data_IF_705095032881
#
_entry.id   IF_705095032881
#
_cell.length_a   1.000
_cell.length_b   1.000
_cell.length_c   1.000
_cell.angle_alpha   90.00
_cell.angle_beta   90.00
_cell.angle_gamma   90.00
#
_symmetry.space_group_name_H-M   'P 1'
#
loop_
_entity.id
_entity.type
_entity.pdbx_description
1 polymer ?
#
# COMPACT_ATOMS: atom_id res chain seq x y z
N UNK A 1 35.15 -5.99 10.09
CA UNK A 1 34.89 -5.00 8.81
C UNK A 1 33.48 -4.55 8.62
N UNK A 2 34.03 -3.31 8.58
CA UNK A 2 32.68 -2.21 8.21
C UNK A 2 31.66 -2.22 7.43
N UNK A 3 30.59 -2.48 7.55
CA UNK A 3 29.20 -2.40 6.84
C UNK A 3 29.01 -0.92 6.84
N UNK A 4 29.52 0.25 5.81
CA UNK A 4 28.94 1.67 5.48
C UNK A 4 27.47 1.63 4.99
N UNK A 5 26.26 2.11 6.06
CA UNK A 5 25.59 2.46 5.68
C UNK A 5 25.51 3.69 4.43
N UNK A 6 24.79 3.28 3.44
CA UNK A 6 24.38 4.51 1.66
C UNK A 6 23.96 5.15 2.38
N UNK A 7 23.39 6.11 3.23
CA UNK A 7 22.90 7.58 3.64
C UNK A 7 23.60 8.08 5.26
N UNK A 8 24.81 8.01 5.03
CA UNK A 8 25.42 8.92 6.04
C UNK A 8 24.67 10.15 5.78
N UNK A 9 24.60 11.13 7.14
CA UNK A 9 23.90 12.63 7.05
C UNK A 9 25.07 13.24 6.12
N UNK A 10 24.44 14.08 4.84
CA UNK A 10 24.81 14.65 3.94
C UNK A 10 25.91 16.05 4.51
N UNK A 11 27.10 15.33 4.25
CA UNK A 11 28.28 16.16 4.23
C UNK A 11 28.22 16.99 3.07
N UNK A 12 28.34 18.07 3.52
CA UNK A 12 28.56 19.10 2.57
C UNK A 12 30.25 18.63 1.92
N UNK A 13 29.85 18.56 0.79
CA UNK A 13 31.24 18.56 -0.14
C UNK A 13 31.92 16.96 -0.18
N UNK A 14 31.07 15.91 -0.95
CA UNK A 14 31.91 14.69 -1.89
C UNK A 14 30.86 14.81 -2.96
N UNK A 15 31.58 14.42 -3.96
CA UNK A 15 31.26 14.87 -5.57
C UNK A 15 30.77 12.56 -5.72
N UNK A 16 29.54 12.50 -5.46
CA UNK A 16 29.11 11.42 -6.73
C UNK A 16 27.93 12.16 -6.80
N UNK A 17 28.28 11.40 -8.44
CA UNK A 17 26.70 11.79 -9.69
C UNK A 17 25.26 12.25 -8.47
N UNK A 18 24.99 14.06 -8.67
CA UNK A 18 24.05 14.28 -7.86
C UNK A 18 22.49 13.71 -8.78
N UNK A 19 22.13 12.76 -8.52
CA UNK A 19 20.14 13.38 -8.57
C UNK A 19 19.66 13.42 -10.00
N UNK A 20 19.55 11.66 -10.67
CA UNK A 20 18.70 11.43 -11.49
C UNK A 20 17.17 10.89 -10.30
N UNK A 21 17.41 10.37 -9.96
CA UNK A 21 16.21 9.35 -8.30
C UNK A 21 16.31 10.70 -7.64
N UNK A 22 17.12 10.77 -6.54
CA UNK A 22 16.57 12.25 -5.93
C UNK A 22 15.91 13.51 -6.07
N UNK A 23 16.58 13.58 -7.48
CA UNK A 23 15.82 14.78 -8.34
C UNK A 23 13.98 14.73 -8.50
N UNK A 24 14.07 13.22 -9.05
CA UNK A 24 12.50 12.77 -9.41
C UNK A 24 11.48 12.50 -8.11
N UNK A 25 12.61 12.68 -7.22
CA UNK A 25 11.80 12.06 -5.78
C UNK A 25 11.44 13.83 -5.26
N UNK A 26 12.29 14.31 -5.26
CA UNK A 26 12.00 16.11 -4.82
C UNK A 26 11.37 16.65 -6.14
N UNK A 27 10.79 16.14 -6.96
CA UNK A 27 9.65 16.71 -8.27
C UNK A 27 8.49 16.19 -7.89
N UNK A 28 8.73 14.66 -7.52
CA UNK A 28 7.30 14.21 -7.07
C UNK A 28 6.70 15.06 -6.00
N UNK A 29 7.83 14.87 -4.80
CA UNK A 29 7.01 15.64 -3.18
C UNK A 29 6.78 17.40 -4.04
N UNK A 30 7.07 17.76 -4.54
CA UNK A 30 6.92 19.72 -5.13
C UNK A 30 5.53 19.09 -5.58
N UNK A 31 5.54 18.49 -6.89
CA UNK A 31 4.28 18.39 -7.17
C UNK A 31 2.56 18.20 -6.31
N UNK A 32 3.28 16.94 -5.39
CA UNK A 32 2.54 16.51 -4.38
C UNK A 32 1.79 17.09 -3.10
N UNK A 33 2.64 18.36 -3.12
CA UNK A 33 3.11 19.80 -2.31
C UNK A 33 2.22 20.79 -3.42
N UNK A 34 2.07 20.71 -4.26
CA UNK A 34 1.47 22.46 -5.00
C UNK A 34 -0.05 21.75 -5.48
N UNK A 35 -0.68 20.52 -4.84
CA UNK A 35 -2.05 20.05 -4.82
C UNK A 35 -2.42 20.32 -6.80
N UNK A 36 -1.37 19.48 -7.53
CA UNK A 36 -1.57 19.19 -9.29
C UNK A 36 -2.53 18.04 -8.77
N UNK A 37 -3.64 18.15 -9.76
CA UNK A 37 -4.17 16.79 -9.80
C UNK A 37 -3.66 15.87 -10.21
N UNK A 38 -4.74 14.77 -10.00
CA UNK A 38 -3.82 13.47 -9.76
C UNK A 38 -3.83 12.59 -11.23
N UNK A 39 -4.50 13.08 -12.12
CA UNK A 39 -4.13 12.81 -13.63
C UNK A 39 -2.91 13.40 -13.69
N UNK A 40 -2.25 14.34 -13.91
CA UNK A 40 -1.08 15.59 -13.94
C UNK A 40 0.16 14.59 -13.19
N UNK A 41 -0.32 14.10 -12.10
CA UNK A 41 0.68 13.59 -11.24
C UNK A 41 1.55 12.06 -11.72
N UNK A 42 0.59 11.33 -12.08
CA UNK A 42 0.60 10.00 -12.74
C UNK A 42 1.08 10.19 -13.92
N UNK A 43 0.47 11.02 -15.17
CA UNK A 43 1.13 11.22 -16.02
C UNK A 43 2.54 11.27 -16.59
N UNK A 44 2.79 12.44 -15.56
CA UNK A 44 4.39 13.08 -15.43
C UNK A 44 5.16 11.75 -14.92
N UNK A 45 4.82 11.03 -14.29
CA UNK A 45 5.41 9.79 -13.46
C UNK A 45 5.72 8.57 -14.27
N UNK A 46 4.42 8.15 -14.83
CA UNK A 46 4.72 6.86 -15.96
C UNK A 46 5.84 7.64 -17.06
N UNK A 47 5.88 8.84 -17.55
CA UNK A 47 6.83 9.49 -18.79
C UNK A 47 8.28 9.52 -18.08
N UNK A 48 8.34 9.99 -16.97
CA UNK A 48 9.36 9.88 -16.40
C UNK A 48 10.21 9.25 -15.64
N UNK A 49 9.22 8.05 -14.86
CA UNK A 49 10.64 7.06 -14.43
C UNK A 49 9.78 5.25 -14.92
N UNK A 50 10.91 4.82 -15.22
CA UNK A 50 10.67 3.80 -15.73
C UNK A 50 9.80 2.85 -14.54
N UNK A 51 8.91 1.71 -15.31
CA UNK A 51 8.21 0.80 -14.68
C UNK A 51 8.43 0.30 -13.37
N UNK A 52 9.77 -0.04 -13.34
CA UNK A 52 10.55 -1.02 -12.72
C UNK A 52 10.93 -0.37 -11.55
N UNK A 53 11.21 1.11 -11.59
CA UNK A 53 11.70 1.64 -10.31
C UNK A 53 10.41 2.70 -9.68
N UNK A 54 9.05 2.93 -10.31
CA UNK A 54 8.02 3.40 -9.92
C UNK A 54 7.72 3.17 -8.45
N UNK A 55 7.65 1.87 -8.06
CA UNK A 55 7.27 1.53 -6.33
C UNK A 55 8.60 1.97 -5.37
N UNK A 56 9.69 2.10 -6.09
CA UNK A 56 10.75 2.56 -5.31
C UNK A 56 10.62 3.66 -5.29
N UNK A 57 10.65 4.92 -5.99
CA UNK A 57 10.64 6.09 -5.96
C UNK A 57 9.42 6.28 -5.03
N UNK A 58 7.96 6.20 -5.34
CA UNK A 58 7.12 6.59 -5.20
C UNK A 58 7.29 6.36 -3.45
N UNK A 59 7.73 5.15 -2.82
CA UNK A 59 7.81 4.73 -1.58
C UNK A 59 8.56 5.74 -0.75
N UNK A 60 9.87 5.74 -1.38
CA UNK A 60 10.93 6.14 -0.90
C UNK A 60 10.80 7.81 -0.73
N UNK A 61 10.17 8.33 -1.39
CA UNK A 61 9.52 10.11 -1.41
C UNK A 61 8.45 9.76 -0.21
N UNK A 62 7.17 8.91 -0.45
CA UNK A 62 6.37 9.21 0.46
C UNK A 62 6.72 8.98 1.68
N UNK A 63 7.78 7.40 2.26
CA UNK A 63 8.04 7.35 3.73
C UNK A 63 9.22 8.23 3.97
N UNK A 64 9.57 9.21 3.00
CA UNK A 64 10.95 9.74 3.91
C UNK A 64 10.21 11.01 3.62
N UNK A 65 9.03 11.68 3.36
CA UNK A 65 8.06 12.59 4.01
C UNK A 65 7.30 12.66 5.20
N UNK A 66 6.67 11.39 5.40
CA UNK A 66 6.44 10.63 6.36
C UNK A 66 7.17 10.27 7.94
N UNK A 67 8.40 9.98 7.54
CA UNK A 67 8.92 9.65 8.91
C UNK A 67 9.24 10.57 9.91
N UNK A 68 8.70 11.09 10.08
CA UNK A 68 8.97 12.37 11.05
C UNK A 68 8.05 11.77 12.85
N UNK A 69 6.80 11.35 12.21
CA UNK A 69 6.02 10.35 13.04
C UNK A 69 4.94 9.22 12.46
N UNK A 70 4.89 8.16 13.01
CA UNK A 70 4.25 7.23 12.49
C UNK A 70 2.56 8.18 12.31
N UNK A 71 1.86 8.82 13.18
CA UNK A 71 0.29 9.41 12.93
C UNK A 71 0.61 10.51 11.26
N UNK A 72 2.06 10.92 11.41
CA UNK A 72 2.27 11.77 10.28
C UNK A 72 2.35 10.88 8.41
N UNK A 73 3.00 10.17 9.45
CA UNK A 73 2.76 8.93 8.16
C UNK A 73 1.39 8.44 7.23
N UNK A 74 0.89 8.07 8.43
CA UNK A 74 -0.35 7.81 8.19
C UNK A 74 -1.70 8.58 7.35
N UNK A 75 -1.19 10.15 7.73
CA UNK A 75 -2.09 10.76 6.74
C UNK A 75 -1.65 11.00 5.70
N UNK A 76 0.04 10.64 5.22
CA UNK A 76 0.29 10.64 4.00
C UNK A 76 0.12 9.65 3.14
N UNK A 77 -0.20 8.39 4.00
CA UNK A 77 -1.04 6.73 3.05
C UNK A 77 -2.24 7.83 2.72
N UNK A 78 -2.72 7.92 3.80
CA UNK A 78 -4.15 7.92 3.49
C UNK A 78 -4.98 9.26 2.20
N UNK A 79 -3.41 10.47 1.89
CA UNK A 79 -3.80 11.66 1.49
C UNK A 79 -3.54 10.89 -0.38
N UNK A 80 -2.69 10.57 -0.21
CA UNK A 80 -1.82 9.27 -1.35
C UNK A 80 -2.05 8.04 -1.83
N UNK A 81 -3.04 7.61 -1.13
CA UNK A 81 -3.29 6.10 -1.53
C UNK A 81 -3.55 6.15 -2.96
N UNK A 82 -4.12 6.84 -3.46
CA UNK A 82 -4.85 6.84 -4.97
C UNK A 82 -3.03 6.18 -5.60
N UNK A 83 -2.05 7.56 -5.20
CA UNK A 83 -0.41 7.11 -6.10
C UNK A 83 -0.26 5.62 -5.87
N UNK A 84 -0.24 5.05 -4.52
CA UNK A 84 0.45 3.97 -4.06
C UNK A 84 -0.92 2.82 -4.46
N UNK A 85 -1.88 2.79 -4.93
CA UNK A 85 -2.37 2.04 -5.89
C UNK A 85 -2.26 1.68 -7.29
N UNK A 86 -1.86 2.95 -7.71
CA UNK A 86 -2.03 3.01 -9.12
C UNK A 86 -0.30 2.26 -9.32
N UNK A 87 0.79 2.46 -8.78
CA UNK A 87 2.26 1.49 -8.63
C UNK A 87 1.95 0.10 -7.92
N UNK A 88 0.66 -0.42 -7.20
CA UNK A 88 0.40 -1.28 -6.74
C UNK A 88 -0.32 -2.64 -7.83
N UNK A 89 -0.76 -2.09 -8.94
CA UNK A 89 -1.75 -2.31 -9.80
C UNK A 89 -1.32 -3.98 -10.27
N UNK A 90 -0.14 -4.39 -10.02
CA UNK A 90 0.02 -6.02 -10.27
C UNK A 90 1.13 -6.73 -8.95
N UNK A 91 1.00 -8.13 -9.47
CA UNK A 91 1.68 -8.35 -7.81
C UNK A 91 3.02 -8.36 -7.86
N UNK A 92 3.83 -8.36 -9.00
CA UNK A 92 5.43 -8.11 -8.91
C UNK A 92 5.35 -6.22 -8.56
N UNK A 93 4.60 -5.29 -8.83
CA UNK A 93 4.53 -4.08 -8.41
C UNK A 93 4.07 -3.83 -6.76
N UNK A 94 3.43 -4.90 -6.21
CA UNK A 94 3.50 -4.91 -4.93
C UNK A 94 4.34 -5.29 -4.03
N UNK A 95 5.00 -6.40 -4.43
CA UNK A 95 5.72 -7.04 -4.02
C UNK A 95 7.37 -5.86 -4.12
N UNK A 96 7.90 -4.99 -5.02
CA UNK A 96 8.52 -4.09 -4.91
C UNK A 96 8.38 -3.28 -3.98
N UNK A 97 6.45 -2.68 -4.10
CA UNK A 97 6.75 -1.96 -3.12
C UNK A 97 6.92 -2.32 -1.75
N UNK A 98 6.74 -3.32 -1.36
CA UNK A 98 7.00 -4.48 0.25
C UNK A 98 8.52 -4.10 0.11
N UNK A 99 8.96 -4.80 -0.76
CA UNK A 99 10.39 -4.82 -0.67
C UNK A 99 11.33 -3.11 -0.71
N UNK A 100 10.71 -2.17 -1.58
CA UNK A 100 11.64 -0.91 -1.30
C UNK A 100 10.92 0.14 0.15
N UNK A 101 9.87 -0.63 0.70
CA UNK A 101 9.59 -0.10 2.16
C UNK A 101 10.02 -0.85 3.10
N UNK A 102 10.66 -1.73 2.95
CA UNK A 102 11.39 -2.16 3.36
C UNK A 102 13.11 -2.43 4.17
N UNK A 103 13.58 -2.06 2.75
CA UNK A 103 14.85 -1.20 2.82
C UNK A 103 14.42 0.27 2.91
N UNK A 104 13.88 0.95 3.40
CA UNK A 104 13.87 2.39 3.77
C UNK A 104 14.01 2.07 5.19
N UNK A 105 13.07 1.29 5.65
CA UNK A 105 12.99 0.90 7.11
C UNK A 105 13.96 -0.04 7.95
N UNK A 106 15.61 -0.42 7.28
CA UNK A 106 16.03 -1.59 7.05
C UNK A 106 16.60 -1.27 8.80
N UNK A 107 16.78 0.16 9.15
CA UNK A 107 17.13 0.21 10.42
C UNK A 107 16.26 0.10 12.13
N UNK A 108 14.64 0.06 11.48
CA UNK A 108 13.96 -0.08 11.96
C UNK A 108 12.78 -1.35 11.68
N UNK A 109 13.00 -2.59 12.35
CA UNK A 109 12.15 -3.54 11.95
C UNK A 109 10.96 -3.56 12.08
N UNK A 110 11.00 -3.12 13.65
CA UNK A 110 9.42 -2.83 14.55
C UNK A 110 8.81 -1.59 13.14
N UNK A 111 9.39 -0.10 12.47
CA UNK A 111 8.86 0.41 11.65
C UNK A 111 7.83 -0.12 10.65
N UNK A 112 8.88 -1.13 9.78
CA UNK A 112 8.92 -1.78 8.72
C UNK A 112 7.38 -2.91 8.87
N UNK A 113 7.72 -3.18 10.07
CA UNK A 113 6.08 -4.02 10.66
C UNK A 113 5.01 -3.28 10.48
N UNK A 114 4.86 -1.83 11.09
CA UNK A 114 3.91 -1.17 11.09
C UNK A 114 3.46 -0.60 9.82
N UNK A 115 4.03 -0.13 8.75
CA UNK A 115 4.58 0.29 7.49
C UNK A 115 3.50 -0.50 6.70
N UNK A 116 3.78 -2.25 7.16
CA UNK A 116 2.94 -3.12 6.37
C UNK A 116 2.02 -3.09 6.79
N UNK A 117 1.61 -3.23 7.89
CA UNK A 117 0.35 -3.73 8.44
C UNK A 117 -1.08 -2.76 8.02
N UNK A 118 -0.23 -0.94 8.14
CA UNK A 118 -0.75 0.07 7.40
C UNK A 118 -1.28 0.07 5.99
N UNK A 119 -0.32 -0.78 4.81
CA UNK A 119 -0.51 -0.83 3.25
C UNK A 119 -1.65 -1.64 3.40
N UNK A 120 -1.57 -2.95 4.19
CA UNK A 120 -2.47 -4.09 4.31
C UNK A 120 -3.64 -3.44 4.54
N UNK A 121 -3.98 -2.49 5.47
CA UNK A 121 -5.20 -2.59 6.02
C UNK A 121 -5.98 -1.37 4.61
N UNK A 122 -5.19 -0.56 3.77
CA UNK A 122 -5.65 0.16 2.96
C UNK A 122 -5.81 -0.23 1.50
N UNK A 123 -5.92 -1.96 2.01
CA UNK A 123 -5.48 -3.58 0.67
C UNK A 123 -4.59 -2.59 -0.73
N UNK A 124 -3.81 -1.93 -0.25
CA UNK A 124 -2.52 -1.59 -1.23
C UNK A 124 -1.79 -2.82 -1.61
N UNK A 125 -0.91 -3.40 -0.25
CA UNK A 125 -0.36 -4.77 -0.04
C UNK A 125 -1.54 -5.72 0.02
N UNK A 126 -1.06 -6.86 -0.36
CA UNK A 126 -1.86 -8.44 -0.01
C UNK A 126 -0.98 -9.07 1.07
N UNK A 127 -1.20 -10.20 1.68
CA UNK A 127 -0.56 -10.80 3.17
C UNK A 127 0.67 -11.49 2.19
N UNK A 128 0.30 -11.86 1.10
CA UNK A 128 1.40 -12.78 -0.24
C UNK A 128 2.66 -12.07 -0.30
N UNK A 129 2.07 -10.69 -0.70
CA UNK A 129 3.15 -9.97 -1.36
C UNK A 129 4.22 -9.97 -0.26
N UNK A 130 4.16 -9.92 1.14
CA UNK A 130 4.70 -9.53 2.42
C UNK A 130 5.46 -10.83 2.44
N UNK A 131 4.35 -11.80 2.38
CA UNK A 131 5.34 -13.38 2.35
C UNK A 131 6.09 -13.69 1.38
N UNK A 132 6.37 -13.82 0.04
CA UNK A 132 7.01 -13.40 -1.11
C UNK A 132 8.05 -12.39 -0.68
N UNK A 133 7.92 -11.22 -0.70
CA UNK A 133 8.91 -10.66 0.39
C UNK A 133 10.07 -11.73 1.28
N UNK A 134 9.71 -11.60 1.82
CA UNK A 134 10.10 -12.02 3.14
C UNK A 134 11.17 -13.33 3.25
N UNK A 135 10.64 -14.23 2.30
CA UNK A 135 10.87 -16.05 1.56
C UNK A 135 12.01 -15.49 0.30
N UNK A 136 12.14 -13.89 0.14
CA UNK A 136 12.97 -13.55 -1.35
C UNK A 136 14.08 -14.06 -0.66
N UNK A 137 15.36 -14.56 -1.97
CA UNK A 137 16.71 -15.09 -2.03
C UNK A 137 17.93 -13.49 -0.81
N UNK A 138 17.07 -12.33 -1.38
CA UNK A 138 17.87 -11.36 -0.33
C UNK A 138 17.51 -11.56 0.67
N UNK A 139 16.12 -11.61 1.45
CA UNK A 139 15.65 -11.35 2.76
C UNK A 139 15.46 -12.09 3.72
N UNK A 140 15.52 -13.74 3.06
CA UNK A 140 15.22 -14.83 3.42
C UNK A 140 15.97 -15.21 5.55
N UNK A 141 16.60 -14.60 5.09
CA UNK A 141 17.75 -14.26 6.53
C UNK A 141 17.16 -14.02 7.93
N UNK A 142 16.00 -13.02 7.40
CA UNK A 142 15.52 -12.35 8.25
C UNK A 142 14.48 -13.60 9.38
N UNK A 143 14.42 -14.20 8.17
CA UNK A 143 13.40 -15.17 8.96
C UNK A 143 14.22 -16.50 10.02
N UNK A 144 15.62 -15.89 10.56
CA UNK A 144 15.97 -16.18 11.65
C UNK A 144 15.79 -15.46 13.46
N UNK A 145 15.41 -14.33 12.45
CA UNK A 145 14.87 -13.38 13.57
C UNK A 145 13.30 -13.65 14.32
N UNK A 146 13.27 -13.81 15.75
CA UNK A 146 11.92 -13.70 16.11
C UNK A 146 11.04 -12.56 15.87
N UNK A 147 11.48 -11.23 15.59
CA UNK A 147 10.34 -10.06 15.65
C UNK A 147 9.91 -10.51 13.85
N UNK A 148 10.62 -11.26 13.48
CA UNK A 148 9.92 -11.66 11.76
C UNK A 148 8.96 -12.45 11.83
N UNK A 149 9.01 -13.97 12.97
CA UNK A 149 7.65 -14.64 13.44
C UNK A 149 6.94 -13.55 13.77
N UNK A 150 7.14 -12.82 14.61
CA UNK A 150 6.00 -11.47 15.18
C UNK A 150 5.16 -11.08 14.15
N UNK A 151 5.73 -10.42 13.42
CA UNK A 151 5.61 -9.48 12.25
C UNK A 151 4.87 -10.13 11.43
N UNK A 152 5.31 -11.89 10.96
CA UNK A 152 4.43 -12.61 9.84
C UNK A 152 2.85 -13.25 10.69
N UNK A 153 3.10 -13.36 12.18
CA UNK A 153 1.75 -13.96 12.76
C UNK A 153 0.57 -12.42 12.96
N UNK A 154 1.69 -11.52 13.17
CA UNK A 154 0.31 -9.92 12.83
C UNK A 154 -0.05 -9.97 11.43
N UNK A 155 0.47 -10.31 10.68
CA UNK A 155 -0.34 -10.09 9.21
C UNK A 155 -1.00 -11.10 8.72
N UNK A 156 -0.61 -12.28 9.22
CA UNK A 156 -1.55 -13.42 9.03
C UNK A 156 -2.62 -13.47 10.11
N UNK A 157 -2.40 -12.85 10.95
CA UNK A 157 -3.87 -12.52 11.92
C UNK A 157 -5.26 -11.33 11.52
N UNK A 158 -4.26 -10.73 10.54
CA UNK A 158 -5.23 -9.02 10.24
C UNK A 158 -5.58 -9.64 8.92
N UNK A 159 -4.89 -10.43 8.05
CA UNK A 159 -5.60 -11.07 6.42
C UNK A 159 -6.65 -12.50 7.09
N UNK A 160 -6.72 -13.27 8.28
CA UNK A 160 -7.74 -14.07 8.64
C UNK A 160 -9.24 -12.91 9.25
N UNK A 161 -8.45 -12.16 9.72
CA UNK A 161 -9.03 -10.91 10.35
C UNK A 161 -10.27 -10.46 9.05
N UNK A 162 -9.62 -9.99 8.11
CA UNK A 162 -10.20 -9.48 6.49
C UNK A 162 -11.12 -10.53 6.13
N UNK A 163 -10.74 -11.48 6.06
CA UNK A 163 -11.21 -12.92 5.71
C UNK A 163 -12.92 -12.73 6.33
N UNK A 164 -12.76 -13.22 7.77
CA UNK A 164 -14.28 -13.23 8.50
C UNK A 164 -14.88 -12.12 7.90
N UNK A 165 -14.36 -10.71 8.24
CA UNK A 165 -15.14 -9.79 7.93
C UNK A 165 -15.95 -9.71 6.75
N UNK A 166 -14.85 -9.89 5.49
CA UNK A 166 -15.79 -10.32 3.90
C UNK A 166 -16.67 -11.11 4.07
N UNK A 167 -16.79 -12.30 4.95
CA UNK A 167 -17.67 -13.74 5.28
C UNK A 167 -19.04 -13.06 5.72
N UNK A 168 -18.72 -12.44 6.70
CA UNK A 168 -19.32 -12.00 7.48
C UNK A 168 -21.06 -11.06 6.79
N UNK A 169 -19.91 -10.39 6.03
CA UNK A 169 -20.72 -8.91 5.02
C UNK A 169 -21.59 -10.29 3.96
N UNK A 170 -20.44 -11.07 3.61
CA UNK A 170 -21.28 -11.78 2.72
C UNK A 170 -22.87 -12.31 3.03
N UNK A 171 -22.55 -13.24 4.31
CA UNK A 171 -23.46 -13.89 4.78
C UNK A 171 -24.71 -12.93 5.44
N UNK A 172 -24.52 -11.38 5.17
CA UNK A 172 -25.48 -10.88 5.76
C UNK A 172 -26.26 -9.95 4.42
N UNK A 173 -25.26 -9.92 3.64
CA UNK A 173 -26.18 -9.46 1.89
C UNK A 173 -27.64 -11.04 1.92
N UNK A 174 -26.09 -12.20 2.12
CA UNK A 174 -27.54 -13.15 1.43
C UNK A 174 -28.31 -13.03 2.35
N UNK A 175 -28.75 -12.92 4.03
CA UNK A 175 -29.82 -12.61 4.52
C UNK A 175 -30.64 -11.39 4.05
N UNK A 176 -30.14 -10.12 3.86
CA UNK A 176 -30.92 -9.30 3.17
C UNK A 176 -31.54 -9.50 2.23
N UNK A 177 -31.24 -10.66 0.79
CA UNK A 177 -31.80 -11.32 -0.05
C UNK A 177 -33.00 -12.24 0.42
N UNK A 178 -33.03 -13.13 1.09
CA UNK A 178 -33.59 -14.02 1.86
C UNK A 178 -34.91 -13.15 2.43
N UNK A 179 -35.08 -11.99 3.33
CA UNK A 179 -35.63 -11.11 3.44
C UNK A 179 -36.71 -10.59 2.29
N UNK A 180 -36.25 -10.27 1.60
CA UNK A 180 -36.48 -9.01 0.20
C UNK A 180 -37.48 -10.58 -0.51
N UNK A 181 -37.13 -12.04 -0.73
CA UNK A 181 -37.96 -12.97 -1.73
C UNK A 181 -38.86 -12.81 -0.87
N UNK A 182 -38.79 -12.97 0.58
CA UNK A 182 -40.41 -13.65 1.42
C UNK A 182 -41.19 -12.34 1.71
N UNK A 183 -40.54 -11.21 1.11
CA UNK A 183 -41.39 -9.68 0.61
C UNK A 183 -42.81 -9.68 -0.01
N UNK A 184 -44.22 -9.67 0.16
CA UNK A 184 -45.09 -9.85 -0.61
C UNK A 184 -44.77 -8.90 -1.76
N UNK A 185 -45.13 -8.88 -2.88
CA UNK A 185 -45.24 -7.77 -4.07
C UNK A 185 -46.44 -6.71 -4.21
N UNK A 186 -47.09 -6.89 -3.31
CA UNK A 186 -47.70 -5.63 -2.99
C UNK A 186 -47.57 -4.33 -2.08
N UNK A 187 -46.86 -4.90 -1.25
CA UNK A 187 -46.30 -3.92 -0.41
C UNK A 187 -45.00 -2.60 -1.04
N UNK A 188 -45.12 -3.04 -2.49
CA UNK A 188 -43.91 -1.69 -2.87
C UNK A 188 -44.50 -0.51 -3.02
N UNK A 189 -43.56 0.45 -1.91
CA UNK A 189 -42.56 1.79 -2.15
C UNK A 189 -41.64 2.00 -3.04
N UNK A 190 -42.17 2.10 -4.35
CA UNK A 190 -41.18 2.16 -5.48
C UNK A 190 -39.82 2.70 -4.82
N UNK A 191 -39.32 3.06 -4.18
CA UNK A 191 -38.91 4.60 -3.78
C UNK A 191 -37.32 3.40 -2.99
N UNK A 192 -37.28 1.91 -2.91
CA UNK A 192 -36.50 1.11 -2.33
C UNK A 192 -34.91 1.53 -2.47
N UNK A 193 -33.74 1.77 -1.94
CA UNK A 193 -32.63 1.94 -2.72
C UNK A 193 -32.03 0.70 -3.14
N UNK A 194 -32.67 -0.38 -2.20
CA UNK A 194 -32.04 -2.17 -2.93
C UNK A 194 -32.17 -2.38 -4.49
N UNK A 195 -33.73 -2.04 -4.72
CA UNK A 195 -33.99 -2.12 -5.98
C UNK A 195 -33.20 -1.49 -7.19
N UNK A 196 -32.29 -0.60 -6.93
CA UNK A 196 -31.71 0.25 -7.92
C UNK A 196 -30.50 -0.49 -7.98
N UNK A 197 -30.18 -1.51 -7.37
CA UNK A 197 -28.73 -1.95 -7.71
C UNK A 197 -28.46 -3.44 -7.84
N UNK A 198 -29.90 -4.13 -8.51
CA UNK A 198 -30.10 -4.91 -9.09
C UNK A 198 -29.22 -4.80 -10.99
N UNK A 199 -28.44 -5.45 -11.18
CA UNK A 199 -28.10 -5.91 -12.63
C UNK A 199 -29.47 -5.85 -13.44
N UNK A 200 -30.10 -5.25 -14.24
CA UNK A 200 -30.74 -5.12 -15.58
C UNK A 200 -30.68 -6.15 -16.00
N UNK A 201 -31.34 -7.47 -16.00
CA UNK A 201 -30.99 -8.14 -16.45
C UNK A 201 -31.37 -8.53 -18.22
N UNK A 202 -30.22 -8.66 -18.79
CA UNK A 202 -30.69 -8.03 -20.30
C UNK A 202 -31.42 -9.57 -20.91
N UNK A 203 -32.40 -9.38 -21.03
CA UNK A 203 -33.26 -9.79 -22.20
C UNK A 203 -32.23 -9.80 -24.07
#
# INVERSE_FOLDING_TARGET
SEGRCAWAPLAEGAHAEPGALGTKSAALLNRLRSKAEQVDVLDWLHRTVDASDLPTLVAHSLLSAGSKSVSHLERLLDKFQWLLADVASDPRARANLAAASAVFWDSSPQMTWIVFQKLIRREILDAQSIFAWVCSAEHRHRLAHHSTWEGIQLIFERALSQFKDTERDFKLEEKRYAEYGDRNPDDDDEDSPAAQRLPAQRG
#
